data_IF_986902832914
#
_entry.id   IF_986902832914
#
_cell.length_a   1.000
_cell.length_b   1.000
_cell.length_c   1.000
_cell.angle_alpha   90.00
_cell.angle_beta   90.00
_cell.angle_gamma   90.00
#
_symmetry.space_group_name_H-M   'P 1'
#
loop_
_entity.id
_entity.type
_entity.pdbx_description
1 polymer ?
#
# COMPACT_ATOMS: atom_id res chain seq x y z
N UNK A 1 -12.50 23.11 4.59
CA UNK A 1 -11.33 22.92 5.00
C UNK A 1 -11.17 21.50 5.20
N UNK A 2 -12.05 20.74 5.85
CA UNK A 2 -11.83 19.33 6.37
C UNK A 2 -11.44 18.21 4.99
N UNK A 3 -12.57 18.01 4.21
CA UNK A 3 -12.27 17.31 2.65
C UNK A 3 -10.80 17.73 2.46
N UNK A 4 -10.30 19.19 2.40
CA UNK A 4 -8.93 19.15 1.61
C UNK A 4 -7.84 18.49 2.50
N UNK A 5 -8.04 18.83 3.77
CA UNK A 5 -6.98 18.19 4.86
C UNK A 5 -6.43 16.77 4.83
N UNK A 6 -7.81 16.65 4.62
CA UNK A 6 -7.95 15.05 4.94
C UNK A 6 -7.32 14.28 3.21
N UNK A 7 -7.57 15.00 2.60
CA UNK A 7 -7.44 14.53 1.07
C UNK A 7 -5.77 14.56 1.03
N UNK A 8 -5.01 16.27 1.90
CA UNK A 8 -3.54 16.14 1.28
C UNK A 8 -2.97 15.20 2.10
N UNK A 9 -3.80 15.26 3.68
CA UNK A 9 -3.06 13.96 4.30
C UNK A 9 -2.52 12.41 3.48
N UNK A 10 -3.89 12.02 2.58
CA UNK A 10 -3.76 11.13 2.51
C UNK A 10 -2.71 10.56 1.01
N UNK A 11 -2.91 11.87 0.69
CA UNK A 11 -1.54 12.34 -0.53
C UNK A 11 -0.44 11.70 -0.10
N UNK A 12 -0.01 12.65 0.79
CA UNK A 12 1.44 12.95 1.54
C UNK A 12 1.69 11.19 1.94
N UNK A 13 0.80 10.39 2.85
CA UNK A 13 0.99 9.44 2.80
C UNK A 13 0.85 7.84 1.99
N UNK A 14 0.12 7.84 1.03
CA UNK A 14 0.45 7.51 -0.38
C UNK A 14 1.79 7.66 -1.16
N UNK A 15 2.47 9.24 -1.07
CA UNK A 15 3.44 9.18 -1.45
C UNK A 15 4.69 8.70 -0.53
N UNK A 16 4.44 8.75 0.62
CA UNK A 16 5.17 7.90 1.64
C UNK A 16 5.33 6.19 1.29
N UNK A 17 4.22 5.72 1.06
CA UNK A 17 3.66 4.00 0.91
C UNK A 17 4.01 3.66 -0.55
N UNK A 18 4.61 4.64 -1.38
CA UNK A 18 4.73 4.40 -2.74
C UNK A 18 5.99 4.30 -2.69
N UNK A 19 7.14 5.06 -2.00
CA UNK A 19 8.46 5.15 -1.77
C UNK A 19 8.56 3.86 -1.04
N UNK A 20 8.26 3.58 0.22
CA UNK A 20 8.31 2.40 0.90
C UNK A 20 8.39 1.04 -0.01
N UNK A 21 7.22 1.18 -0.53
CA UNK A 21 7.59 0.19 -1.85
C UNK A 21 8.72 0.29 -2.82
N UNK A 22 8.92 1.21 -3.51
CA UNK A 22 9.42 1.21 -4.34
C UNK A 22 11.80 1.05 -3.60
N UNK A 23 11.65 1.32 -2.67
CA UNK A 23 13.19 1.07 -1.75
C UNK A 23 12.75 -0.56 -1.22
N UNK A 24 11.93 -1.01 -1.37
CA UNK A 24 11.88 -2.04 -0.36
C UNK A 24 12.49 -3.17 -1.56
N UNK A 25 13.85 -3.89 -0.59
CA UNK A 25 14.63 -5.10 -1.19
C UNK A 25 13.86 -6.46 -1.80
N UNK A 26 14.38 -6.30 -2.64
CA UNK A 26 14.48 -8.15 -3.39
C UNK A 26 14.08 -9.07 -2.13
N UNK A 27 13.26 -10.04 -1.84
CA UNK A 27 13.19 -11.08 -0.97
C UNK A 27 14.43 -12.13 -1.12
N UNK A 28 14.90 -12.29 -0.04
CA UNK A 28 16.30 -12.92 0.12
C UNK A 28 15.98 -14.71 0.14
N UNK A 29 17.21 -15.08 -0.82
CA UNK A 29 16.80 -16.79 -0.09
C UNK A 29 18.11 -17.12 1.29
N UNK A 30 18.60 -16.50 1.78
CA UNK A 30 18.64 -16.74 3.48
C UNK A 30 17.76 -16.66 4.05
N UNK A 31 17.34 -18.07 4.91
CA UNK A 31 16.27 -17.77 5.63
C UNK A 31 16.51 -17.00 6.67
N UNK A 32 17.03 -16.63 7.20
CA UNK A 32 16.91 -15.62 8.15
C UNK A 32 16.53 -14.05 8.12
N UNK A 33 16.73 -13.70 7.10
CA UNK A 33 16.72 -12.59 6.17
C UNK A 33 15.93 -12.26 5.65
N UNK A 34 15.00 -13.62 4.77
CA UNK A 34 13.71 -13.22 4.28
C UNK A 34 12.62 -13.30 5.67
N UNK A 35 12.53 -14.18 6.30
CA UNK A 35 11.90 -13.94 7.93
C UNK A 35 12.12 -12.41 8.16
N UNK A 36 12.96 -11.83 8.51
CA UNK A 36 12.65 -10.40 8.71
C UNK A 36 12.54 -9.76 7.94
N UNK A 37 12.54 -9.57 6.56
CA UNK A 37 11.72 -8.62 5.44
C UNK A 37 9.94 -9.23 5.42
N UNK A 38 9.80 -10.32 5.83
CA UNK A 38 8.52 -10.89 6.25
C UNK A 38 8.23 -9.85 7.41
N UNK A 39 8.59 -9.74 8.48
CA UNK A 39 7.95 -9.33 9.38
C UNK A 39 8.31 -7.72 9.22
N UNK A 40 9.05 -6.75 8.53
CA UNK A 40 8.57 -6.11 8.31
C UNK A 40 7.73 -5.33 6.96
N UNK A 41 7.63 -6.26 6.24
CA UNK A 41 6.21 -6.29 5.42
C UNK A 41 5.12 -6.54 6.56
N UNK A 42 4.99 -7.17 7.11
CA UNK A 42 3.38 -7.54 8.18
C UNK A 42 3.31 -5.66 8.30
N UNK A 43 4.14 -4.84 9.06
CA UNK A 43 4.32 -3.95 10.02
C UNK A 43 3.39 -3.20 9.00
N UNK A 44 4.24 -2.72 7.40
CA UNK A 44 3.82 -2.07 6.43
C UNK A 44 2.44 -2.65 6.00
N UNK A 45 2.45 -3.71 6.05
CA UNK A 45 0.82 -4.09 5.35
C UNK A 45 -0.49 -3.92 6.72
N UNK A 46 -0.44 -3.68 7.82
CA UNK A 46 -1.17 -3.47 8.83
C UNK A 46 -0.96 -1.85 8.90
N UNK A 47 0.06 -1.20 8.80
CA UNK A 47 -0.21 0.38 8.30
C UNK A 47 -0.97 0.62 6.92
N UNK A 48 -0.91 -0.03 5.50
CA UNK A 48 -2.00 0.24 4.53
C UNK A 48 -3.23 -0.26 4.81
N UNK A 49 -3.46 -1.08 5.76
CA UNK A 49 -5.13 -1.42 6.09
C UNK A 49 -5.51 -0.38 7.24
N UNK A 50 -4.90 -0.38 8.02
CA UNK A 50 -5.45 1.28 8.52
C UNK A 50 -6.21 2.13 8.00
N UNK A 51 -5.47 2.69 6.80
CA UNK A 51 -5.96 3.88 6.16
C UNK A 51 -7.14 3.09 5.13
N UNK A 52 -7.65 2.15 5.11
CA UNK A 52 -8.58 1.57 4.23
C UNK A 52 -9.93 2.63 4.88
N UNK A 53 -10.52 2.61 5.80
CA UNK A 53 -11.12 3.60 6.47
C UNK A 53 -11.38 4.89 5.75
N UNK A 54 -9.83 5.39 6.15
CA UNK A 54 -9.65 7.00 5.41
C UNK A 54 -10.13 7.10 3.92
N UNK A 55 -9.67 6.31 3.12
CA UNK A 55 -9.96 6.37 1.72
C UNK A 55 -11.62 6.48 1.32
N UNK A 56 -12.18 5.32 2.26
CA UNK A 56 -13.91 5.24 1.89
C UNK A 56 -14.61 6.50 2.70
N UNK A 57 -13.77 7.36 3.40
CA UNK A 57 -14.84 8.62 4.19
C UNK A 57 -13.79 9.65 2.89
N UNK A 58 -13.17 9.28 2.50
CA UNK A 58 -12.88 10.58 1.44
C UNK A 58 -14.01 10.40 0.23
N UNK A 59 -13.73 9.34 0.08
CA UNK A 59 -14.69 8.95 -1.22
C UNK A 59 -16.08 9.57 -1.11
N UNK A 60 -16.53 9.23 0.23
CA UNK A 60 -17.98 9.66 0.64
C UNK A 60 -18.31 11.08 1.00
N UNK A 61 -17.16 12.02 1.87
CA UNK A 61 -16.89 13.34 2.05
C UNK A 61 -16.81 13.79 0.58
N UNK A 62 -16.09 13.68 -0.77
CA UNK A 62 -16.20 13.94 -1.73
C UNK A 62 -16.89 14.03 -2.35
N UNK A 63 -17.97 13.14 -2.65
CA UNK A 63 -18.88 12.73 -3.37
C UNK A 63 -20.14 13.95 -2.86
N UNK A 64 -19.98 13.96 -1.63
CA UNK A 64 -21.15 14.76 -0.97
C UNK A 64 -20.70 15.92 -1.33
N UNK A 65 -19.82 16.55 -1.31
CA UNK A 65 -19.23 18.19 -1.74
C UNK A 65 -19.38 18.19 -3.15
N UNK A 66 -19.86 17.58 -4.09
CA UNK A 66 -20.22 17.67 -5.18
C UNK A 66 -21.24 18.40 -5.95
N UNK A 67 -22.23 17.52 -4.48
CA UNK A 67 -23.76 18.09 -4.61
C UNK A 67 -23.98 19.21 -4.54
N UNK A 68 -22.88 20.07 -3.49
CA UNK A 68 -23.43 21.34 -3.55
C UNK A 68 -22.81 22.75 -4.11
N UNK A 69 -21.52 21.95 -5.59
CA UNK A 69 -20.52 22.42 -6.01
C UNK A 69 -20.78 23.00 -7.19
N UNK A 70 -20.02 24.00 -7.47
CA UNK A 70 -20.31 24.40 -9.45
C UNK A 70 -19.62 23.36 -10.00
N UNK A 71 -19.93 23.51 -11.50
CA UNK A 71 -19.41 22.59 -12.42
C UNK A 71 -18.27 22.23 -12.44
N UNK A 72 -17.42 23.06 -12.89
CA UNK A 72 -15.91 22.95 -12.51
C UNK A 72 -15.28 22.70 -11.37
N UNK A 73 -15.89 22.62 -10.31
CA UNK A 73 -15.27 21.95 -8.95
C UNK A 73 -15.53 20.22 -8.90
N UNK A 74 -17.08 20.16 -9.10
CA UNK A 74 -17.51 18.70 -9.17
C UNK A 74 -16.58 18.30 -10.34
N UNK A 75 -15.75 18.98 -11.41
CA UNK A 75 -15.12 18.14 -12.19
C UNK A 75 -13.18 17.69 -11.63
N UNK A 76 -13.36 18.41 -11.00
CA UNK A 76 -11.83 19.06 -9.96
C UNK A 76 -11.68 17.68 -8.75
N UNK A 77 -13.12 17.77 -8.09
CA UNK A 77 -13.29 16.84 -7.03
C UNK A 77 -13.16 15.74 -7.56
N UNK A 78 -13.96 15.70 -8.62
CA UNK A 78 -13.91 13.78 -9.27
C UNK A 78 -12.42 13.79 -9.67
N UNK A 79 -11.72 14.35 -10.55
CA UNK A 79 -10.45 13.71 -10.72
C UNK A 79 -9.59 13.81 -9.94
N UNK A 80 -9.39 14.42 -8.82
CA UNK A 80 -8.71 14.15 -7.26
C UNK A 80 -9.15 12.48 -7.00
N UNK A 81 -10.43 12.62 -6.72
CA UNK A 81 -10.97 11.33 -5.85
C UNK A 81 -10.57 9.93 -6.85
N UNK A 82 -10.38 9.97 -8.15
CA UNK A 82 -9.90 8.99 -9.23
C UNK A 82 -8.54 8.61 -8.95
N UNK A 83 -7.84 9.76 -8.95
CA UNK A 83 -6.23 9.85 -8.92
C UNK A 83 -5.80 9.11 -7.73
N UNK A 84 -6.64 9.40 -6.40
CA UNK A 84 -6.25 9.24 -5.47
C UNK A 84 -6.39 7.48 -5.50
N UNK A 85 -7.56 7.18 -5.30
CA UNK A 85 -8.12 5.98 -5.54
C UNK A 85 -7.22 4.83 -6.35
N UNK A 86 -7.01 5.14 -7.69
CA UNK A 86 -5.94 4.55 -8.71
C UNK A 86 -4.81 4.26 -7.49
N UNK A 87 -3.98 5.38 -7.22
CA UNK A 87 -3.13 5.15 -6.12
C UNK A 87 -3.13 4.36 -5.25
N UNK A 88 -4.08 4.68 -4.32
CA UNK A 88 -4.61 3.13 -3.51
C UNK A 88 -4.46 1.73 -3.86
N UNK A 89 -5.03 1.44 -4.83
CA UNK A 89 -5.39 0.32 -5.45
C UNK A 89 -4.02 -0.04 -5.84
N UNK A 90 -3.24 0.60 -6.74
CA UNK A 90 -1.96 0.59 -6.97
C UNK A 90 -0.49 -0.27 -5.56
N UNK A 91 -1.04 0.50 -4.47
CA UNK A 91 -0.40 0.46 -3.32
C UNK A 91 -0.56 -1.38 -2.84
N UNK A 92 -2.02 -1.64 -2.80
CA UNK A 92 -2.60 -2.54 -2.13
C UNK A 92 -2.20 -3.67 -3.52
N UNK A 93 -2.18 -3.45 -4.60
CA UNK A 93 -2.03 -4.66 -5.47
C UNK A 93 -0.35 -5.07 -5.40
N UNK A 94 0.50 -3.83 -5.09
CA UNK A 94 1.75 -4.06 -4.85
C UNK A 94 2.63 -5.10 -3.74
N UNK A 95 1.44 -4.38 -2.75
CA UNK A 95 1.21 -5.03 -1.84
C UNK A 95 1.32 -6.61 -1.12
N UNK A 96 0.32 -6.74 -2.17
CA UNK A 96 -0.34 -8.45 -1.89
C UNK A 96 0.72 -9.09 -2.92
N UNK A 97 1.05 -8.42 -3.84
CA UNK A 97 2.61 -9.19 -4.68
C UNK A 97 3.95 -9.29 -4.09
N UNK A 98 4.47 -8.39 -3.00
CA UNK A 98 5.39 -8.39 -2.57
C UNK A 98 5.33 -9.94 -1.30
N UNK A 99 4.28 -9.75 -0.55
CA UNK A 99 3.87 -11.29 0.38
C UNK A 99 3.67 -11.90 -0.20
N UNK A 100 3.08 -12.33 -1.52
CA UNK A 100 2.98 -13.56 -2.22
C UNK A 100 5.15 -14.00 -2.33
N UNK A 101 5.57 -12.91 -2.90
CA UNK A 101 6.85 -13.11 -3.26
C UNK A 101 8.38 -13.68 -1.98
N UNK A 102 7.32 -12.76 -0.63
CA UNK A 102 8.84 -12.76 0.35
C UNK A 102 8.06 -14.17 0.73
N UNK A 103 6.86 -14.66 0.74
CA UNK A 103 6.47 -16.41 0.86
C UNK A 103 7.00 -17.21 0.06
N UNK A 104 7.19 -17.43 -1.04
CA UNK A 104 7.71 -18.04 -2.18
C UNK A 104 9.67 -18.46 -1.57
N UNK A 105 9.90 -16.92 -1.58
CA UNK A 105 11.42 -17.12 -1.27
C UNK A 105 11.84 -17.68 -0.14
N UNK A 106 10.73 -17.93 0.68
CA UNK A 106 10.91 -18.19 1.90
C UNK A 106 10.80 -19.62 2.10
N UNK A 107 10.07 -20.26 1.16
CA UNK A 107 9.65 -21.78 0.97
C UNK A 107 11.03 -22.23 0.50
N UNK A 108 11.81 -21.24 -0.52
CA UNK A 108 12.78 -22.06 -1.10
C UNK A 108 14.08 -21.77 0.06
N UNK A 109 14.44 -20.72 0.69
CA UNK A 109 15.35 -20.30 1.64
C UNK A 109 15.16 -21.66 2.64
N UNK A 110 14.21 -22.66 3.18
CA UNK A 110 13.96 -23.80 4.01
C UNK A 110 14.05 -24.73 2.80
N UNK A 111 13.76 -24.87 2.50
CA UNK A 111 14.82 -26.05 1.20
C UNK A 111 16.07 -26.21 0.72
N UNK A 112 16.78 -25.26 0.83
CA UNK A 112 18.21 -24.96 0.79
C UNK A 112 18.53 -25.19 2.00
N UNK A 113 18.82 -24.62 3.02
CA UNK A 113 18.78 -24.67 4.34
C UNK A 113 18.75 -26.66 4.91
N UNK A 114 17.57 -26.84 4.74
CA UNK A 114 17.80 -28.08 4.48
C UNK A 114 18.04 -29.60 3.87
N UNK A 115 18.48 -29.31 2.50
CA UNK A 115 19.25 -29.73 1.89
C UNK A 115 20.66 -29.81 2.37
N UNK A 116 21.34 -28.57 2.56
CA UNK A 116 22.93 -28.43 3.25
C UNK A 116 23.25 -29.02 4.44
N UNK A 117 22.08 -29.00 5.17
CA UNK A 117 21.62 -30.30 6.44
C UNK A 117 21.82 -31.92 5.76
N UNK A 118 21.57 -31.73 5.28
CA UNK A 118 21.73 -33.75 4.57
C UNK A 118 23.31 -33.88 3.65
N UNK A 119 24.11 -32.66 3.43
CA UNK A 119 24.79 -33.12 3.01
C UNK A 119 26.03 -33.08 4.28
#
# INVERSE_FOLDING_TARGET
MEFHNSLQDFINWLTQAEQTLNVASRPSLILDTVLFQIDEHKVFANEVNSHREQIIELDKTGTHLKYFSQKQDVVLIKNLLISVQSRWEKVVQRLVERGRSLDEARKRAKQVKLDIKIL
#
